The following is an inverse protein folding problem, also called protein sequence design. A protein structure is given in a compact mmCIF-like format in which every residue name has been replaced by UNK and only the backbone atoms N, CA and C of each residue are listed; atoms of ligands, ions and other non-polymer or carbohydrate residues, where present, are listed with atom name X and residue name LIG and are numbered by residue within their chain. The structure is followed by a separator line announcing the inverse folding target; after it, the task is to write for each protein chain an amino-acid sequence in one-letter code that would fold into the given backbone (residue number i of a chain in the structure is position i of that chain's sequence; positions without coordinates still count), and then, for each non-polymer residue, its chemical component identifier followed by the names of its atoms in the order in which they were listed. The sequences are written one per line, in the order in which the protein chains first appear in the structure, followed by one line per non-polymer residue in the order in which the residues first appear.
data_IF_685247960613
#
_entry.id   IF_685247960613
#
_cell.length_a   1.000
_cell.length_b   1.000
_cell.length_c   1.000
_cell.angle_alpha   90.00
_cell.angle_beta   90.00
_cell.angle_gamma   90.00
#
_symmetry.space_group_name_H-M   'P 1'
#
loop_
_entity.id
_entity.type
_entity.pdbx_description
1 polymer ?
#
# COMPACT_ATOMS: atom_id res chain seq x y z
N UNK A 1 35.39 -19.34 3.56
CA UNK A 1 35.19 -18.14 3.68
C UNK A 1 34.39 -17.65 2.16
N UNK A 2 32.85 -17.47 2.45
CA UNK A 2 32.24 -16.56 1.30
C UNK A 2 31.06 -16.53 1.86
N UNK A 3 30.06 -15.96 1.92
CA UNK A 3 29.15 -15.52 3.26
C UNK A 3 28.22 -14.22 2.77
N UNK A 4 28.30 -14.51 1.79
CA UNK A 4 27.50 -13.59 0.54
C UNK A 4 26.16 -14.39 0.49
N UNK A 5 25.33 -14.30 1.50
CA UNK A 5 23.82 -14.73 1.37
C UNK A 5 23.25 -13.60 0.71
N UNK A 6 23.11 -14.25 -0.71
CA UNK A 6 22.29 -12.57 -1.74
C UNK A 6 20.81 -12.19 -0.83
N UNK A 7 20.45 -11.30 0.01
CA UNK A 7 19.84 -10.83 0.79
C UNK A 7 19.04 -10.53 -0.41
N UNK A 8 17.44 -11.42 -0.20
CA UNK A 8 16.94 -11.41 -2.23
C UNK A 8 15.89 -10.09 -1.82
N UNK A 9 16.40 -8.85 -2.72
CA UNK A 9 15.77 -7.83 -2.74
C UNK A 9 14.23 -7.62 -3.04
N UNK A 10 13.89 -8.96 -3.18
CA UNK A 10 12.57 -9.24 -2.79
C UNK A 10 11.68 -9.08 -1.12
N UNK A 11 12.29 -9.26 0.02
CA UNK A 11 12.20 -8.86 1.00
C UNK A 11 12.22 -7.93 1.68
N UNK A 12 13.27 -6.70 0.71
CA UNK A 12 12.80 -5.14 1.15
C UNK A 12 11.99 -4.20 0.27
N UNK A 13 11.40 -5.06 -0.85
CA UNK A 13 10.03 -4.66 -1.55
C UNK A 13 9.22 -4.74 -0.80
N UNK A 14 8.99 -6.07 -0.11
CA UNK A 14 7.58 -6.76 0.56
C UNK A 14 7.34 -5.76 1.54
N UNK A 15 8.73 -5.31 2.61
CA UNK A 15 8.55 -4.45 3.84
C UNK A 15 8.11 -3.75 3.60
N UNK A 16 8.52 -2.77 2.12
CA UNK A 16 8.74 -1.31 2.16
C UNK A 16 7.10 -1.20 1.35
N UNK A 17 6.67 -2.10 0.67
CA UNK A 17 5.13 -2.11 0.01
C UNK A 17 4.13 -2.05 1.30
N UNK A 18 4.30 -3.09 2.88
CA UNK A 18 3.45 -2.85 3.73
C UNK A 18 4.02 -2.18 4.70
N UNK A 19 5.01 -0.93 4.79
CA UNK A 19 5.59 0.43 4.93
C UNK A 19 4.45 1.53 4.83
N UNK A 20 4.35 1.61 3.14
CA UNK A 20 3.36 2.26 2.83
C UNK A 20 1.66 2.39 2.54
N UNK A 21 1.57 0.80 2.39
CA UNK A 21 0.14 0.17 3.15
C UNK A 21 -0.55 0.59 4.07
N UNK A 22 0.76 0.72 5.49
CA UNK A 22 -0.04 0.85 7.01
C UNK A 22 0.14 2.43 6.99
N UNK A 23 0.72 3.32 6.42
CA UNK A 23 1.04 4.83 5.87
C UNK A 23 -0.51 5.37 5.71
N UNK A 24 -0.80 4.42 4.52
CA UNK A 24 -1.87 4.90 3.71
C UNK A 24 -3.13 4.35 4.58
N UNK A 25 -3.61 3.51 5.43
CA UNK A 25 -4.34 3.03 6.44
C UNK A 25 -4.51 4.08 7.54
N UNK A 26 -2.88 4.54 7.97
CA UNK A 26 -3.04 5.79 9.20
C UNK A 26 -3.99 6.73 8.47
N UNK A 27 -3.95 7.44 6.84
CA UNK A 27 -4.47 8.58 6.37
C UNK A 27 -6.28 8.13 6.45
N UNK A 28 -6.45 6.66 6.11
CA UNK A 28 -7.65 6.52 5.91
C UNK A 28 -8.57 6.58 7.59
N UNK A 29 -7.95 6.90 8.67
CA UNK A 29 -8.02 7.18 10.22
C UNK A 29 -9.14 8.30 10.27
N UNK A 30 -8.57 9.79 9.99
CA UNK A 30 -9.02 10.94 10.23
C UNK A 30 -9.76 11.25 9.08
N UNK A 31 -10.04 10.83 8.14
CA UNK A 31 -10.90 10.44 6.98
C UNK A 31 -12.32 10.10 7.49
N UNK A 32 -11.76 8.52 7.86
CA UNK A 32 -13.38 8.11 8.64
C UNK A 32 -13.40 8.93 9.76
N UNK A 33 -13.51 9.59 10.27
CA UNK A 33 -13.71 10.48 11.70
C UNK A 33 -14.14 11.66 11.19
N UNK A 34 -13.62 12.24 10.31
CA UNK A 34 -14.10 13.55 9.41
C UNK A 34 -15.23 13.47 8.35
N UNK A 35 -15.81 11.91 8.10
CA UNK A 35 -16.63 11.92 6.96
C UNK A 35 -17.83 12.26 7.21
N UNK A 36 -18.51 12.52 7.86
CA UNK A 36 -19.72 13.80 8.02
C UNK A 36 -20.17 15.00 7.78
N UNK A 37 -18.87 15.97 8.35
CA UNK A 37 -18.75 17.28 7.79
C UNK A 37 -18.30 17.10 6.25
N UNK A 38 -17.70 16.35 5.72
CA UNK A 38 -17.05 16.33 4.13
C UNK A 38 -17.85 16.09 3.34
N UNK A 39 -19.07 15.39 3.54
CA UNK A 39 -20.10 15.49 3.02
C UNK A 39 -19.81 14.52 1.33
N UNK A 40 -20.63 15.23 0.36
CA UNK A 40 -20.00 14.08 -1.08
C UNK A 40 -18.51 14.58 -1.41
N UNK A 41 -17.69 15.89 -1.27
CA UNK A 41 -16.13 15.85 -1.38
C UNK A 41 -15.24 15.33 -1.18
N UNK A 42 -15.93 14.69 0.12
CA UNK A 42 -14.72 13.60 1.00
C UNK A 42 -15.13 12.08 0.13
N UNK A 43 -16.58 12.08 -0.07
CA UNK A 43 -16.36 10.58 -0.90
C UNK A 43 -15.86 10.27 -1.85
N UNK A 44 -16.06 11.65 -3.03
CA UNK A 44 -14.93 11.24 -3.98
C UNK A 44 -13.42 11.52 -3.71
N UNK A 45 -12.89 12.05 -2.75
CA UNK A 45 -11.55 11.89 -2.41
C UNK A 45 -11.13 10.35 -1.63
N UNK A 46 -11.92 10.15 -1.22
CA UNK A 46 -11.86 8.69 -1.07
C UNK A 46 -11.70 7.74 -2.04
N UNK A 47 -12.85 7.79 -2.61
CA UNK A 47 -12.59 7.06 -3.89
C UNK A 47 -11.58 7.14 -5.18
N UNK A 48 -10.97 8.16 -4.96
CA UNK A 48 -9.66 8.21 -5.60
C UNK A 48 -8.58 7.71 -4.68
N UNK A 49 -8.08 8.15 -3.80
CA UNK A 49 -7.37 7.47 -2.84
C UNK A 49 -7.37 5.90 -2.55
N UNK A 50 -8.78 5.16 -2.53
CA UNK A 50 -8.86 3.67 -2.78
C UNK A 50 -8.39 4.00 -4.18
N UNK A 51 -8.48 4.21 -5.01
CA UNK A 51 -8.17 3.77 -6.18
C UNK A 51 -6.60 3.52 -6.60
N UNK A 52 -6.26 4.56 -5.94
CA UNK A 52 -4.67 4.57 -5.95
C UNK A 52 -4.38 3.30 -4.95
N UNK A 53 -4.53 3.09 -4.07
CA UNK A 53 -3.77 2.03 -3.05
C UNK A 53 -4.54 0.65 -4.48
N UNK A 54 -5.09 0.36 -4.92
CA UNK A 54 -5.85 -0.39 -5.56
C UNK A 54 -5.06 -0.96 -6.91
N UNK A 55 -4.60 0.36 -7.44
CA UNK A 55 -3.60 0.46 -8.26
C UNK A 55 -2.17 0.01 -8.02
N UNK A 56 -1.83 0.76 -7.10
CA UNK A 56 -0.27 0.10 -6.57
C UNK A 56 -0.52 -1.48 -5.98
N UNK A 57 -1.78 -1.53 -5.34
CA UNK A 57 -1.44 -3.35 -5.28
C UNK A 57 -1.83 -4.66 -6.29
N UNK A 58 -2.41 -3.78 -7.41
CA UNK A 58 -2.69 -4.71 -8.60
C UNK A 58 -1.07 -4.73 -9.80
N UNK A 59 -0.36 -3.64 -9.68
CA UNK A 59 1.12 -2.97 -9.94
C UNK A 59 2.17 -4.38 -9.22
N UNK A 60 2.03 -4.46 -7.87
CA UNK A 60 2.70 -5.36 -6.60
C UNK A 60 2.45 -6.23 -7.73
N UNK A 61 1.02 -7.01 -7.71
CA UNK A 61 0.53 -8.28 -7.50
C UNK A 61 1.62 -8.70 -9.02
N UNK A 62 0.92 -8.04 -10.14
CA UNK A 62 1.54 -8.48 -11.72
C UNK A 62 2.73 -8.42 -11.71
N UNK A 63 3.67 -8.08 -10.55
CA UNK A 63 4.98 -8.10 -10.89
C UNK A 63 5.78 -9.28 -9.92
N UNK A 64 4.91 -10.30 -9.71
CA UNK A 64 5.20 -11.43 -9.21
C UNK A 64 6.06 -10.95 -7.67
N UNK A 65 5.82 -9.62 -7.13
CA UNK A 65 6.34 -10.44 -5.66
C UNK A 65 5.82 -10.94 -4.54
N UNK A 66 4.48 -11.56 -4.73
CA UNK A 66 4.21 -12.45 -4.09
C UNK A 66 4.38 -13.93 -4.39
N UNK A 67 4.48 -14.05 -5.44
CA UNK A 67 5.00 -15.43 -6.22
C UNK A 67 5.96 -16.08 -5.34
N UNK A 68 5.50 -16.84 -4.41
CA UNK A 68 6.48 -18.02 -3.56
C UNK A 68 6.97 -18.79 -4.90
N UNK A 69 8.29 -18.92 -5.05
CA UNK A 69 8.69 -20.66 -5.36
C UNK A 69 9.89 -20.60 -3.90
#
# INVERSE_FOLDING_TARGET
GDARHRYSVRFYVIAMFFIVFDIEAIFLYPWAVVFKPLGWFGFWEMLVFIGILVVGLAYVWGKGALEWE
#
